data_IF_320292127200
#
_entry.id   IF_320292127200
#
_cell.length_a   1.000
_cell.length_b   1.000
_cell.length_c   1.000
_cell.angle_alpha   90.00
_cell.angle_beta   90.00
_cell.angle_gamma   90.00
#
_symmetry.space_group_name_H-M   'P 1'
#
loop_
_entity.id
_entity.type
_entity.pdbx_description
1 polymer ?
#
# COMPACT_ATOMS: atom_id res chain seq x y z
N UNK A 1 9.34 -17.89 20.58
CA UNK A 1 8.76 -18.26 19.31
C UNK A 1 7.92 -17.07 18.84
N UNK A 2 6.35 -16.59 20.58
CA UNK A 2 6.24 -15.16 20.10
C UNK A 2 6.04 -14.40 20.37
N UNK A 3 7.75 -13.79 20.55
CA UNK A 3 8.52 -13.03 21.20
C UNK A 3 8.41 -11.85 18.83
N UNK A 4 8.57 -12.87 18.32
CA UNK A 4 9.20 -13.06 16.81
C UNK A 4 8.15 -12.72 15.90
N UNK A 5 6.84 -13.02 16.28
CA UNK A 5 5.62 -12.97 16.11
C UNK A 5 5.13 -11.41 16.03
N UNK A 6 5.27 -11.39 17.43
CA UNK A 6 4.68 -10.10 17.61
C UNK A 6 5.41 -8.85 16.96
N UNK A 7 7.10 -8.88 16.88
CA UNK A 7 7.71 -8.37 15.91
C UNK A 7 7.35 -8.12 14.61
N UNK A 8 7.20 -9.43 13.68
CA UNK A 8 6.45 -9.19 12.49
C UNK A 8 5.27 -8.31 12.75
N UNK A 9 4.24 -8.89 13.57
CA UNK A 9 2.84 -7.87 13.45
C UNK A 9 3.55 -6.43 13.73
N UNK A 10 4.30 -5.95 14.31
CA UNK A 10 4.09 -4.31 14.84
C UNK A 10 5.21 -4.05 13.48
N UNK A 11 5.92 -4.66 12.81
CA UNK A 11 6.75 -4.51 11.56
C UNK A 11 5.24 -4.04 10.64
N UNK A 12 4.79 -5.05 10.30
CA UNK A 12 3.82 -4.90 9.62
C UNK A 12 2.82 -3.77 9.69
N UNK A 13 2.32 -3.19 10.45
CA UNK A 13 1.48 -2.19 11.25
C UNK A 13 2.26 -1.18 10.68
N UNK A 14 3.80 -1.15 10.82
CA UNK A 14 4.55 0.11 10.16
C UNK A 14 4.80 0.51 9.06
N UNK A 15 5.00 -1.08 8.12
CA UNK A 15 5.07 -1.31 6.48
C UNK A 15 3.56 -0.08 6.28
N UNK A 16 2.09 -0.64 6.56
CA UNK A 16 1.21 -0.40 6.05
C UNK A 16 1.03 0.90 6.31
N UNK A 17 1.11 1.76 7.02
CA UNK A 17 0.98 3.26 7.56
C UNK A 17 1.99 3.69 6.37
N UNK A 18 3.35 3.16 5.90
CA UNK A 18 4.13 3.87 4.93
C UNK A 18 3.82 3.67 3.62
N UNK A 19 3.20 2.82 3.16
CA UNK A 19 2.53 2.28 2.07
C UNK A 19 1.34 2.96 1.71
N UNK A 20 0.55 3.51 2.90
CA UNK A 20 -0.63 4.52 2.69
C UNK A 20 -0.43 5.36 2.74
N UNK A 21 0.95 6.24 3.05
CA UNK A 21 1.65 7.63 2.93
C UNK A 21 2.10 7.79 1.62
N UNK A 22 2.75 6.35 0.78
CA UNK A 22 3.52 6.72 -0.17
C UNK A 22 2.40 6.72 -1.75
N UNK A 23 1.24 5.31 -0.85
CA UNK A 23 0.21 5.50 -1.96
C UNK A 23 -0.67 6.67 -1.69
N UNK A 24 -1.04 7.54 -1.28
CA UNK A 24 -1.74 8.60 -1.07
C UNK A 24 -0.71 10.10 -1.77
N UNK A 25 0.41 9.88 -1.55
CA UNK A 25 0.93 11.12 -2.26
C UNK A 25 1.19 10.48 -3.96
N UNK A 26 1.24 8.85 -4.09
CA UNK A 26 1.48 8.82 -5.59
C UNK A 26 0.12 8.27 -5.98
N UNK A 27 -0.87 8.55 -5.84
CA UNK A 27 -2.84 8.74 -6.13
C UNK A 27 -2.87 9.70 -7.06
N UNK A 28 -2.59 11.23 -6.74
CA UNK A 28 -2.21 12.21 -7.55
C UNK A 28 -1.96 11.83 -9.50
N UNK A 29 -0.20 11.22 -9.50
CA UNK A 29 0.39 11.20 -10.05
C UNK A 29 0.37 9.84 -11.33
N UNK A 30 -1.00 8.67 -10.15
CA UNK A 30 -1.27 7.62 -11.08
C UNK A 30 -2.01 8.46 -11.81
N UNK A 31 -3.49 9.26 -11.34
CA UNK A 31 -4.39 9.89 -12.34
C UNK A 31 -3.76 10.66 -13.58
N UNK A 32 -2.66 11.07 -13.23
CA UNK A 32 -1.70 11.76 -14.40
C UNK A 32 -1.86 10.90 -15.64
N UNK A 33 -1.07 9.95 -15.02
CA UNK A 33 -0.59 9.12 -15.89
C UNK A 33 -1.85 8.28 -17.07
N UNK A 34 -3.02 7.93 -16.02
CA UNK A 34 -4.49 7.37 -16.80
C UNK A 34 -4.56 8.45 -18.17
N UNK A 35 -4.29 9.70 -18.12
CA UNK A 35 -4.39 10.44 -19.32
C UNK A 35 -5.87 11.52 -18.89
N UNK A 36 -6.43 11.22 -17.85
CA UNK A 36 -8.19 11.76 -17.68
C UNK A 36 -7.72 13.26 -17.75
N UNK A 37 -8.57 14.30 -18.11
CA UNK A 37 -8.99 15.50 -17.97
C UNK A 37 -8.69 15.83 -16.61
N UNK A 38 -8.11 17.09 -16.85
CA UNK A 38 -7.79 17.95 -15.47
C UNK A 38 -9.60 17.71 -14.57
N UNK A 39 -10.61 17.64 -15.18
CA UNK A 39 -12.30 17.89 -14.06
C UNK A 39 -12.41 15.80 -14.12
N UNK A 40 -11.63 15.40 -14.73
CA UNK A 40 -12.20 13.85 -14.08
C UNK A 40 -10.87 13.62 -13.13
N UNK A 41 -9.45 13.78 -13.52
CA UNK A 41 -8.41 13.91 -12.95
C UNK A 41 -9.18 13.85 -11.43
N UNK A 42 -9.61 14.50 -10.56
CA UNK A 42 -10.17 14.94 -9.42
C UNK A 42 -10.89 13.56 -8.78
N UNK A 43 -12.08 13.12 -9.32
CA UNK A 43 -12.76 12.30 -9.31
C UNK A 43 -12.22 10.22 -9.18
N UNK A 44 -10.74 10.51 -10.24
CA UNK A 44 -9.92 9.90 -10.43
C UNK A 44 -9.18 9.23 -9.20
N UNK A 45 -8.33 10.29 -8.76
CA UNK A 45 -7.77 10.72 -7.65
C UNK A 45 -8.42 10.45 -6.25
N UNK A 46 -9.42 10.37 -5.91
CA UNK A 46 -10.63 10.71 -4.88
C UNK A 46 -10.84 8.58 -5.00
N UNK A 47 -11.08 8.30 -5.76
CA UNK A 47 -11.25 6.82 -6.44
C UNK A 47 -9.92 5.96 -5.86
N UNK A 48 -8.77 6.19 -6.21
CA UNK A 48 -7.71 5.77 -6.06
C UNK A 48 -7.67 5.74 -4.24
N UNK A 49 -7.50 6.94 -3.74
CA UNK A 49 -7.55 7.23 -2.69
C UNK A 49 -8.87 6.10 -1.59
N UNK A 50 -9.53 6.11 -2.22
CA UNK A 50 -10.88 5.50 -1.35
C UNK A 50 -10.19 3.70 -1.57
N UNK A 51 -9.62 3.58 -2.69
CA UNK A 51 -9.21 2.12 -2.60
C UNK A 51 -8.01 1.63 -1.80
N UNK A 52 -6.91 2.25 -1.98
CA UNK A 52 -6.38 2.74 -1.22
C UNK A 52 -6.60 2.23 0.59
N UNK A 53 -7.73 3.10 0.69
CA UNK A 53 -7.65 2.89 2.79
C UNK A 53 -8.30 1.32 2.71
N UNK A 54 -9.17 1.16 1.98
CA UNK A 54 -9.65 -0.28 1.75
C UNK A 54 -8.96 -1.26 1.64
N UNK A 55 -7.83 -1.32 1.01
CA UNK A 55 -6.77 -2.28 0.53
C UNK A 55 -6.13 -2.51 2.56
N UNK A 56 -5.82 -1.03 2.67
CA UNK A 56 -4.85 -1.16 4.08
C UNK A 56 -5.75 -1.55 5.10
N UNK A 57 -7.15 -1.29 5.45
CA UNK A 57 -7.98 -1.77 6.78
C UNK A 57 -7.86 -3.08 5.98
N UNK A 58 -7.83 -3.71 5.02
CA UNK A 58 -8.15 -5.40 4.35
C UNK A 58 -6.40 -5.80 5.12
N UNK A 59 -5.45 -5.73 5.29
CA UNK A 59 -4.06 -5.82 5.18
C UNK A 59 -4.23 -5.45 7.14
N UNK A 60 -4.71 -4.54 6.91
CA UNK A 60 -5.01 -4.48 9.18
C UNK A 60 -5.79 -5.81 9.86
N UNK A 61 -6.65 -5.57 8.88
CA UNK A 61 -7.75 -6.64 9.51
C UNK A 61 -6.73 -8.14 8.85
N UNK A 62 -6.51 -8.74 8.65
CA UNK A 62 -5.72 -9.91 7.87
C UNK A 62 -4.30 -9.91 8.58
N UNK A 63 -3.62 -8.62 9.11
CA UNK A 63 -2.56 -9.07 9.90
C UNK A 63 -3.14 -8.77 11.42
N UNK A 64 -4.23 -8.63 11.92
CA UNK A 64 -4.84 -8.85 12.91
C UNK A 64 -5.17 -10.43 13.33
N UNK A 65 -6.17 -10.87 12.24
CA UNK A 65 -7.02 -12.43 11.89
C UNK A 65 -5.57 -13.33 12.47
N UNK A 66 -4.20 -13.20 11.22
CA UNK A 66 -3.32 -14.14 11.54
C UNK A 66 -2.30 -14.21 13.04
N UNK A 67 -2.43 -12.82 13.50
CA UNK A 67 -1.97 -12.55 14.68
C UNK A 67 -2.93 -13.31 16.06
N UNK A 68 -4.03 -13.18 16.48
CA UNK A 68 -4.75 -13.11 16.99
C UNK A 68 -5.68 -15.06 16.65
N UNK A 69 -5.42 -15.20 15.43
CA UNK A 69 -5.90 -17.12 15.10
C UNK A 69 -4.34 -17.87 15.09
N UNK A 70 -3.12 -17.15 15.64
CA UNK A 70 -1.97 -18.09 15.33
C UNK A 70 -1.52 -18.56 14.23
N UNK A 71 -2.09 -18.36 12.77
CA UNK A 71 -2.11 -18.97 11.42
C UNK A 71 -0.88 -17.46 10.85
N UNK A 72 0.71 -18.38 11.22
CA UNK A 72 1.45 -18.00 11.29
C UNK A 72 1.82 -17.66 9.61
N UNK A 73 1.21 -18.37 8.94
CA UNK A 73 1.59 -18.58 7.83
C UNK A 73 0.86 -17.63 6.75
N UNK A 74 -0.57 -17.08 7.48
CA UNK A 74 -1.48 -15.49 6.62
C UNK A 74 -0.40 -14.47 7.24
N UNK A 75 0.49 -14.56 8.33
CA UNK A 75 1.33 -13.10 8.11
C UNK A 75 2.31 -13.00 7.45
N UNK A 76 3.19 -14.13 6.73
CA UNK A 76 4.27 -14.27 5.81
C UNK A 76 3.47 -13.60 4.54
N UNK A 77 1.99 -14.62 4.23
CA UNK A 77 1.25 -13.73 2.96
C UNK A 77 1.39 -12.59 2.94
N UNK A 78 0.61 -11.98 3.96
CA UNK A 78 0.20 -10.46 4.42
C UNK A 78 1.79 -9.48 3.84
N UNK A 79 3.03 -10.02 4.48
CA UNK A 79 4.01 -9.18 4.46
C UNK A 79 4.45 -9.56 2.83
N UNK A 80 4.16 -10.44 2.30
CA UNK A 80 4.60 -10.83 0.99
C UNK A 80 3.43 -9.91 0.63
N UNK A 81 2.42 -9.66 0.56
CA UNK A 81 1.68 -9.09 -0.31
C UNK A 81 2.07 -7.06 -0.29
N UNK A 82 2.01 -6.94 1.26
CA UNK A 82 2.30 -5.70 1.37
C UNK A 82 4.28 -5.54 0.57
N UNK A 83 4.80 -6.14 0.53
CA UNK A 83 6.03 -6.01 0.02
C UNK A 83 5.89 -5.55 -1.40
N UNK A 84 4.77 -6.57 -2.12
CA UNK A 84 4.38 -6.73 -3.85
C UNK A 84 3.96 -4.98 -4.23
N UNK A 85 3.10 -4.53 -2.37
CA UNK A 85 2.62 -3.21 -3.11
C UNK A 85 3.48 -2.44 -2.78
N UNK A 86 4.71 -2.04 -1.79
CA UNK A 86 5.36 -0.89 -1.59
C UNK A 86 5.95 -1.07 -3.18
N UNK A 87 6.75 -2.31 -3.14
CA UNK A 87 7.45 -2.26 -4.56
C UNK A 87 6.30 -1.60 -6.18
N UNK A 88 5.38 -2.15 -6.16
CA UNK A 88 4.80 -1.49 -6.87
C UNK A 88 4.47 0.03 -6.80
N UNK A 89 3.89 0.85 -6.33
CA UNK A 89 4.33 2.55 -5.92
C UNK A 89 5.23 2.54 -5.41
N UNK A 90 6.51 1.67 -5.53
CA UNK A 90 8.09 2.34 -5.79
C UNK A 90 8.20 2.31 -7.09
N UNK A 91 7.81 1.53 -8.22
CA UNK A 91 8.27 1.36 -9.10
C UNK A 91 7.72 2.53 -10.14
N UNK A 92 6.15 2.82 -9.67
CA UNK A 92 5.22 3.42 -10.50
C UNK A 92 5.90 5.40 -9.83
N UNK A 93 6.61 5.67 -8.58
CA UNK A 93 7.27 6.52 -8.25
C UNK A 93 8.76 6.79 -8.84
N UNK A 94 9.21 6.14 -9.28
CA UNK A 94 10.64 6.09 -9.45
C UNK A 94 10.22 6.74 -11.10
N UNK A 95 9.51 5.80 -11.73
CA UNK A 95 9.24 5.99 -13.53
C UNK A 95 8.81 7.33 -13.53
N UNK A 96 8.25 8.09 -12.87
CA UNK A 96 7.56 9.35 -13.09
C UNK A 96 8.73 10.39 -12.87
N UNK A 97 9.42 10.18 -11.78
CA UNK A 97 10.41 10.67 -11.34
C UNK A 97 11.73 11.04 -12.62
N UNK A 98 11.59 9.74 -13.03
CA UNK A 98 12.76 9.74 -14.36
C UNK A 98 11.95 10.45 -15.73
N UNK A 99 10.85 10.95 -15.61
CA UNK A 99 9.85 11.54 -16.67
C UNK A 99 9.92 13.00 -16.70
N UNK A 100 10.25 13.60 -15.30
CA UNK A 100 10.25 15.26 -15.03
C UNK A 100 11.81 15.83 -15.80
N UNK A 101 12.46 14.52 -15.87
CA UNK A 101 13.97 15.23 -16.34
C UNK A 101 13.85 15.29 -18.05
N UNK A 102 13.65 15.17 -18.99
CA UNK A 102 13.57 15.30 -20.54
C UNK A 102 12.62 16.52 -21.13
#
# INVERSE_FOLDING_TARGET
MEQHVTYIFVANIFLTFIDATIGYHAAPALALMVGTDEEESEGTVRGVRRLLSWVVALYMFFNCLAYFDRVHWLLYFTSLVLAVDITAQLVIFRRMIGRKGR
#
